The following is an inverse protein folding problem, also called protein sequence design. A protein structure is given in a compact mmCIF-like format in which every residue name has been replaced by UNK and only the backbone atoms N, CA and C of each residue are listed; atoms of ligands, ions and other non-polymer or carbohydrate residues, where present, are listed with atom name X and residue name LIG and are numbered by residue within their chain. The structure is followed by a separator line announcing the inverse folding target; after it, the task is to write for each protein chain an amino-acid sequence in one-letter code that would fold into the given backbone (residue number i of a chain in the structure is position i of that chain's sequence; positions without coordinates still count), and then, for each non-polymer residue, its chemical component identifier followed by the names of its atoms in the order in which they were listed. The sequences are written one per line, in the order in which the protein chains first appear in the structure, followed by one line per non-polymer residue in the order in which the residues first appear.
data_IF_447368564110
#
_entry.id   IF_447368564110
#
_cell.length_a   1.000
_cell.length_b   1.000
_cell.length_c   1.000
_cell.angle_alpha   90.00
_cell.angle_beta   90.00
_cell.angle_gamma   90.00
#
_symmetry.space_group_name_H-M   'P 1'
#
loop_
_entity.id
_entity.type
_entity.pdbx_description
1 polymer ?
#
# COMPACT_ATOMS: atom_id res chain seq x y z
N UNK A 1 -15.74 -13.57 15.88
CA UNK A 1 -15.48 -14.94 15.93
C UNK A 1 -13.84 -15.55 15.60
N UNK A 2 -12.98 -16.00 15.93
CA UNK A 2 -11.84 -16.70 15.75
C UNK A 2 -11.70 -17.28 14.41
N UNK A 3 -10.19 -16.66 13.39
CA UNK A 3 -10.47 -16.84 12.25
C UNK A 3 -9.53 -18.18 11.69
N UNK A 4 -10.57 -18.75 10.94
CA UNK A 4 -9.93 -20.00 10.61
C UNK A 4 -9.10 -20.47 9.64
N UNK A 5 -8.12 -20.81 10.10
CA UNK A 5 -6.48 -20.74 9.14
C UNK A 5 -6.49 -22.09 8.56
N UNK A 6 -7.30 -21.89 7.57
CA UNK A 6 -8.21 -23.15 6.75
C UNK A 6 -6.31 -24.02 5.97
N UNK A 7 -5.72 -22.43 5.97
CA UNK A 7 -3.95 -22.56 5.08
C UNK A 7 -3.17 -24.11 5.51
N UNK A 8 -3.23 -24.29 6.96
CA UNK A 8 -2.75 -24.95 8.06
C UNK A 8 -3.20 -26.19 7.91
N UNK A 9 -3.85 -26.50 7.25
CA UNK A 9 -4.38 -28.24 6.66
C UNK A 9 -3.26 -28.99 6.02
N UNK A 10 -3.20 -27.56 5.01
CA UNK A 10 -2.13 -28.11 3.82
C UNK A 10 -0.52 -28.39 4.13
N UNK A 11 -0.52 -29.59 4.15
CA UNK A 11 1.39 -29.70 4.87
C UNK A 11 2.07 -30.47 3.90
N UNK A 12 2.99 -30.02 3.47
CA UNK A 12 3.88 -31.01 3.09
C UNK A 12 4.37 -32.73 2.95
N UNK A 13 4.98 -33.38 2.45
CA UNK A 13 5.07 -34.56 2.61
C UNK A 13 5.79 -34.75 3.83
N UNK A 14 6.29 -36.04 4.70
CA UNK A 14 7.53 -36.14 5.09
C UNK A 14 8.93 -35.74 4.56
N UNK A 15 9.84 -34.84 5.03
CA UNK A 15 10.98 -34.36 4.40
C UNK A 15 10.74 -33.33 3.39
N UNK A 16 9.61 -32.98 2.97
CA UNK A 16 9.50 -31.94 1.97
C UNK A 16 9.07 -30.73 2.44
N UNK A 17 9.27 -29.94 1.70
CA UNK A 17 8.85 -28.17 1.88
C UNK A 17 8.06 -27.68 1.33
N UNK A 18 7.31 -26.82 1.46
CA UNK A 18 6.20 -26.06 0.32
C UNK A 18 7.48 -24.71 -0.21
N UNK A 19 7.41 -24.71 -1.13
CA UNK A 19 8.19 -23.11 -2.04
C UNK A 19 6.67 -22.27 -2.22
N UNK A 20 6.32 -20.76 -1.86
CA UNK A 20 5.70 -20.29 -2.29
C UNK A 20 6.48 -19.09 -2.66
N UNK A 21 6.43 -18.63 -4.23
CA UNK A 21 6.75 -17.35 -4.88
C UNK A 21 5.37 -16.47 -4.82
N UNK A 22 5.14 -15.85 -4.10
CA UNK A 22 3.95 -14.53 -4.21
C UNK A 22 4.55 -13.17 -4.98
N UNK A 23 4.28 -12.63 -5.63
CA UNK A 23 3.83 -11.37 -6.04
C UNK A 23 3.65 -10.33 -4.71
N UNK A 24 2.73 -10.87 -4.10
CA UNK A 24 1.81 -9.82 -3.36
C UNK A 24 3.11 -9.44 -2.14
N UNK A 25 4.08 -10.02 -1.94
CA UNK A 25 5.21 -9.43 -0.30
C UNK A 25 6.43 -8.50 -1.07
N UNK A 26 6.40 -7.96 -2.27
CA UNK A 26 6.67 -6.47 -2.42
C UNK A 26 6.14 -5.99 -3.90
N UNK A 27 5.21 -6.94 -4.65
CA UNK A 27 4.88 -6.49 -5.72
C UNK A 27 3.61 -6.19 -6.01
N UNK A 28 3.45 -5.21 -6.16
CA UNK A 28 2.61 -4.33 -6.72
C UNK A 28 2.21 -4.39 -8.39
N UNK A 29 2.03 -5.89 -8.33
CA UNK A 29 1.87 -5.98 -10.36
C UNK A 29 0.94 -5.64 -10.97
N UNK A 30 -0.26 -5.50 -10.02
CA UNK A 30 -1.25 -4.79 -10.81
C UNK A 30 -0.58 -3.32 -10.94
N UNK A 31 0.03 -2.16 -10.03
CA UNK A 31 0.10 -1.37 -10.00
C UNK A 31 1.46 -1.13 -11.29
N UNK A 32 1.90 -2.10 -11.08
CA UNK A 32 3.36 -2.71 -12.40
C UNK A 32 2.42 -2.51 -14.04
N UNK A 33 1.64 -2.98 -13.63
CA UNK A 33 0.50 -3.49 -15.65
C UNK A 33 0.32 -1.62 -15.76
N UNK A 34 -0.20 -1.14 -14.30
CA UNK A 34 -1.11 0.21 -14.52
C UNK A 34 -0.09 1.44 -14.79
N UNK A 35 1.05 1.13 -13.93
CA UNK A 35 2.60 2.11 -14.52
C UNK A 35 2.64 2.12 -16.48
N UNK A 36 3.30 0.46 -16.72
CA UNK A 36 3.30 0.45 -18.26
C UNK A 36 2.30 0.75 -19.04
N UNK A 37 1.06 0.38 -18.61
CA UNK A 37 -0.16 0.51 -19.81
C UNK A 37 -0.66 2.36 -19.47
N UNK A 38 -0.41 2.86 -18.07
CA UNK A 38 -0.57 4.56 -18.41
C UNK A 38 0.53 5.52 -19.12
N UNK A 39 1.57 4.66 -19.26
CA UNK A 39 2.90 5.55 -19.32
C UNK A 39 3.33 7.06 -18.40
N UNK A 40 3.09 6.23 -16.88
CA UNK A 40 2.52 7.28 -16.04
C UNK A 40 4.35 7.32 -15.27
N UNK A 41 5.18 8.42 -15.56
CA UNK A 41 6.47 8.62 -15.36
C UNK A 41 6.82 8.39 -13.70
N UNK A 42 5.66 9.40 -12.96
CA UNK A 42 5.87 9.40 -11.20
C UNK A 42 5.81 7.99 -10.89
N UNK A 43 4.47 7.35 -11.57
CA UNK A 43 4.44 5.49 -11.01
C UNK A 43 5.53 4.65 -11.51
N UNK A 44 5.90 4.88 -12.72
CA UNK A 44 6.81 4.41 -13.03
C UNK A 44 8.30 4.51 -11.75
N UNK A 45 8.28 5.70 -12.36
CA UNK A 45 9.47 6.04 -10.98
C UNK A 45 9.70 5.23 -9.97
N UNK A 46 8.58 5.90 -8.79
CA UNK A 46 8.49 5.78 -7.69
C UNK A 46 8.41 4.06 -7.57
N UNK A 47 8.04 2.99 -8.91
CA UNK A 47 8.36 1.68 -8.50
C UNK A 47 9.91 1.32 -8.69
N UNK A 48 10.33 1.92 -9.60
CA UNK A 48 11.36 1.45 -10.22
C UNK A 48 12.78 2.02 -8.90
N UNK A 49 12.23 3.18 -8.09
CA UNK A 49 13.13 3.06 -6.92
C UNK A 49 13.08 2.52 -5.78
N UNK A 50 11.97 1.50 -5.12
CA UNK A 50 11.96 0.62 -4.68
C UNK A 50 11.14 0.86 -3.27
N UNK A 51 10.90 2.33 -3.94
CA UNK A 51 10.11 2.78 -2.33
C UNK A 51 8.83 2.09 -2.34
N UNK A 52 7.89 1.80 -1.02
CA UNK A 52 7.08 1.51 -0.59
C UNK A 52 5.30 2.64 -1.11
N UNK A 53 5.84 2.42 -2.49
CA UNK A 53 4.16 3.38 -3.10
C UNK A 53 3.36 3.84 -2.19
N UNK A 54 3.06 3.23 -1.21
CA UNK A 54 1.42 3.38 0.04
C UNK A 54 1.88 4.16 0.83
N UNK A 55 3.50 4.28 1.30
CA UNK A 55 4.06 5.09 1.90
C UNK A 55 4.32 6.20 1.52
N UNK A 56 4.67 6.30 0.47
CA UNK A 56 4.81 7.76 -0.58
C UNK A 56 3.39 8.51 -0.31
N UNK A 57 2.67 7.95 -0.87
CA UNK A 57 1.25 8.09 -0.83
C UNK A 57 0.58 8.58 0.43
N UNK A 58 0.96 8.11 1.51
CA UNK A 58 0.53 8.51 2.66
C UNK A 58 1.44 10.17 3.15
N UNK A 59 2.06 10.08 2.86
CA UNK A 59 3.35 11.38 3.27
C UNK A 59 2.97 12.51 3.15
N UNK A 60 2.04 12.36 1.66
CA UNK A 60 1.61 13.27 0.58
C UNK A 60 0.23 13.97 1.34
N UNK A 61 -0.54 12.69 1.78
CA UNK A 61 -1.64 12.92 2.26
C UNK A 61 -2.23 13.14 4.09
N UNK A 62 -1.03 12.95 4.17
CA UNK A 62 -0.76 13.36 5.92
C UNK A 62 0.14 14.09 6.47
N UNK A 63 -0.17 15.36 6.73
CA UNK A 63 1.03 16.24 6.83
C UNK A 63 1.88 16.01 8.40
N UNK A 64 1.33 15.15 9.36
CA UNK A 64 2.45 14.89 10.09
C UNK A 64 3.10 13.62 9.97
N UNK A 65 2.61 13.01 8.97
CA UNK A 65 3.79 11.26 8.38
C UNK A 65 4.81 12.13 7.79
N UNK A 66 4.53 13.71 7.14
CA UNK A 66 5.91 14.24 6.12
C UNK A 66 6.98 14.92 7.28
N UNK A 67 6.23 15.83 8.07
CA UNK A 67 6.59 15.81 9.21
C UNK A 67 7.34 15.01 9.89
N UNK A 68 6.71 14.04 10.33
CA UNK A 68 7.51 12.60 10.90
C UNK A 68 9.10 11.87 10.47
N UNK A 69 8.61 11.96 9.07
CA UNK A 69 9.70 12.08 8.22
C UNK A 69 11.09 13.07 8.21
N UNK A 70 10.62 14.17 7.90
CA UNK A 70 11.61 15.39 8.17
C UNK A 70 12.33 15.31 9.03
N UNK A 71 11.73 15.16 10.39
CA UNK A 71 12.84 15.08 11.31
C UNK A 71 13.66 13.80 11.08
N UNK A 72 13.29 13.02 10.52
CA UNK A 72 14.18 11.55 10.55
C UNK A 72 13.64 10.60 11.64
N UNK A 73 12.29 10.87 11.96
CA UNK A 73 11.81 9.54 13.41
C UNK A 73 11.64 8.22 11.99
N UNK A 74 11.02 9.18 11.15
CA UNK A 74 10.56 7.37 10.25
C UNK A 74 11.45 7.67 8.85
N UNK A 75 11.18 6.77 7.89
CA UNK A 75 12.04 6.57 6.97
C UNK A 75 10.95 6.22 5.92
N UNK A 76 10.74 6.24 4.05
CA UNK A 76 10.04 5.85 3.23
C UNK A 76 10.54 4.50 3.00
N UNK A 77 12.31 4.45 3.12
CA UNK A 77 13.07 3.35 2.65
C UNK A 77 13.89 2.82 4.30
N UNK A 78 14.76 1.66 3.74
CA UNK A 78 15.82 1.13 4.82
C UNK A 78 15.29 -0.26 5.28
N UNK A 79 16.75 -0.56 6.17
CA UNK A 79 16.22 -2.16 6.53
C UNK A 79 16.11 -1.59 7.27
N UNK A 80 15.46 -2.99 8.33
CA UNK A 80 14.59 -3.42 9.81
C UNK A 80 15.65 -2.48 10.60
N UNK A 81 16.86 -2.29 10.74
CA UNK A 81 17.09 -1.30 11.60
C UNK A 81 16.21 0.37 11.80
N UNK A 82 15.85 0.64 10.69
CA UNK A 82 15.19 1.58 10.76
C UNK A 82 13.56 1.71 10.41
N UNK A 83 12.93 2.72 11.38
CA UNK A 83 11.27 2.91 11.35
C UNK A 83 10.58 2.73 10.34
N UNK A 84 10.22 2.34 9.56
CA UNK A 84 9.23 2.65 8.20
C UNK A 84 7.99 2.91 8.56
N UNK A 85 7.59 4.17 7.47
CA UNK A 85 6.37 4.50 7.22
C UNK A 85 5.00 3.50 7.35
N UNK A 86 5.58 2.61 6.54
CA UNK A 86 4.61 1.05 6.56
C UNK A 86 4.06 0.32 8.21
N UNK A 87 5.53 0.76 9.19
CA UNK A 87 5.26 -0.08 10.14
C UNK A 87 4.97 0.92 10.80
N UNK A 88 4.73 2.08 10.87
CA UNK A 88 4.67 3.17 12.24
C UNK A 88 3.08 3.59 11.96
N UNK A 89 3.24 4.26 10.94
CA UNK A 89 1.34 4.38 9.96
C UNK A 89 0.69 3.63 9.26
N UNK A 90 0.41 2.24 9.69
CA UNK A 90 -0.08 0.78 9.05
C UNK A 90 -1.67 1.74 8.61
N UNK A 91 -2.77 2.21 9.22
CA UNK A 91 -3.85 2.60 8.94
C UNK A 91 -3.60 3.74 8.22
N UNK A 92 -2.97 4.88 7.74
CA UNK A 92 -2.61 5.58 6.41
C UNK A 92 -2.59 5.36 5.82
N UNK A 93 -1.59 4.58 5.84
CA UNK A 93 -1.08 3.44 4.66
C UNK A 93 -1.85 2.89 4.13
N UNK A 94 -3.12 2.29 4.71
CA UNK A 94 -4.06 1.34 4.30
C UNK A 94 -5.05 2.44 3.31
N UNK A 95 -5.35 3.22 3.90
CA UNK A 95 -6.20 4.66 3.28
C UNK A 95 -5.65 4.90 1.87
N UNK A 96 -4.09 4.61 1.84
CA UNK A 96 -3.43 5.55 0.75
C UNK A 96 -3.36 4.40 -0.27
N UNK A 97 -3.16 3.13 0.07
CA UNK A 97 -3.51 2.11 -0.59
C UNK A 97 -4.42 2.09 -1.19
N UNK A 98 -5.61 2.11 -1.02
CA UNK A 98 -6.98 2.38 -1.19
C UNK A 98 -7.29 3.85 -1.95
N UNK A 99 -6.82 4.96 -2.07
CA UNK A 99 -6.40 5.60 -3.01
C UNK A 99 -6.11 5.20 -4.61
N UNK A 100 -4.60 5.27 -4.07
CA UNK A 100 -3.94 4.47 -4.90
C UNK A 100 -5.07 3.47 -6.31
N UNK A 101 -5.41 2.28 -5.51
CA UNK A 101 -6.55 1.14 -6.29
C UNK A 101 -7.49 1.61 -7.14
N UNK A 102 -7.71 2.64 -5.94
CA UNK A 102 -9.61 3.34 -6.26
C UNK A 102 -9.23 4.31 -7.91
N UNK A 103 -8.10 5.11 -7.91
CA UNK A 103 -7.82 5.99 -8.46
C UNK A 103 -7.66 5.32 -10.05
N UNK A 104 -6.58 4.02 -9.86
CA UNK A 104 -6.34 2.61 -10.80
C UNK A 104 -7.55 2.18 -11.63
N UNK A 105 -8.67 1.76 -10.59
CA UNK A 105 -9.56 1.14 -11.14
C UNK A 105 -10.86 1.92 -11.51
N UNK A 106 -10.71 3.46 -10.98
CA UNK A 106 -11.92 4.32 -11.57
C UNK A 106 -12.73 4.24 -10.59
N UNK A 107 -12.56 3.87 -9.62
CA UNK A 107 -13.68 4.53 -8.45
C UNK A 107 -14.32 5.96 -8.43
N UNK A 108 -15.55 5.77 -8.15
CA UNK A 108 -16.26 6.78 -7.51
C UNK A 108 -15.86 7.44 -7.00
N UNK A 109 -15.89 8.64 -6.82
CA UNK A 109 -15.75 9.59 -5.14
C UNK A 109 -16.28 9.22 -4.11
N UNK A 110 -17.69 8.93 -4.74
CA UNK A 110 -18.78 8.59 -3.76
C UNK A 110 -18.22 6.92 -2.80
N UNK A 111 -17.54 6.28 -4.06
CA UNK A 111 -17.22 4.68 -3.42
C UNK A 111 -15.61 4.95 -2.76
N UNK A 112 -14.88 6.02 -3.29
CA UNK A 112 -13.64 6.21 -2.22
C UNK A 112 -13.86 6.87 -1.08
N UNK A 113 -14.71 7.54 -0.99
CA UNK A 113 -15.26 8.06 0.22
C UNK A 113 -15.92 7.05 1.00
N UNK A 114 -16.78 6.15 1.06
CA UNK A 114 -16.83 5.54 1.77
C UNK A 114 -15.59 4.24 2.24
N UNK A 115 -14.57 3.59 1.19
CA UNK A 115 -13.54 3.17 1.58
C UNK A 115 -12.43 3.92 2.52
N UNK A 116 -12.62 5.06 2.76
CA UNK A 116 -11.64 6.11 3.36
C UNK A 116 -12.38 6.36 4.81
N UNK A 117 -13.84 5.91 5.02
CA UNK A 117 -14.38 5.79 6.29
C UNK A 117 -14.33 8.24 6.38
N UNK A 118 -14.69 8.98 4.96
CA UNK A 118 -14.89 10.21 5.15
C UNK A 118 -16.39 10.41 5.08
N UNK A 119 -17.22 11.36 6.07
CA UNK A 119 -18.14 11.95 5.54
C UNK A 119 -18.05 12.70 4.02
N UNK A 120 -19.29 12.01 3.05
CA UNK A 120 -19.55 12.79 2.22
C UNK A 120 -20.29 14.09 2.88
N UNK A 121 -19.08 15.56 1.71
CA UNK A 121 -19.38 16.49 1.46
C UNK A 121 -19.57 16.33 0.32
N UNK A 122 -20.84 16.46 -0.83
CA UNK A 122 -21.15 17.03 -1.63
C UNK A 122 -21.05 18.22 -2.00
N UNK A 123 -20.04 18.23 -2.98
CA UNK A 123 -19.87 19.42 -3.84
C UNK A 123 -21.30 20.81 -4.29
N UNK A 124 -21.00 21.58 -3.31
CA UNK A 124 -22.23 22.48 -3.26
C UNK A 124 -22.16 23.07 -4.87
N UNK A 125 -23.53 23.05 -5.48
CA UNK A 125 -24.08 23.28 -6.64
C UNK A 125 -23.38 24.95 -6.99
#
# INVERSE_FOLDING_TARGET
MPTLQIRNSIIPESGKVFIVADYGLFGQLDLRVLAHTSGCPDLIGALKSGIDLHSHTAAQMYPHIQDAIDKGEVSLEGDRSQRLVKDVYPSERRSAKAVNFGIAYGLTSYGLAKQLNLGLCLPAE
#
